data_IF_364918224869
#
_entry.id   IF_364918224869
#
_cell.length_a   1.000
_cell.length_b   1.000
_cell.length_c   1.000
_cell.angle_alpha   90.00
_cell.angle_beta   90.00
_cell.angle_gamma   90.00
#
_symmetry.space_group_name_H-M   'P 1'
#
loop_
_entity.id
_entity.type
_entity.pdbx_description
1 polymer ?
#
# COMPACT_ATOMS: atom_id res chain seq x y z
N UNK A 1 10.29 8.21 15.79
CA UNK A 1 8.55 8.11 16.31
C UNK A 1 8.15 6.91 15.86
N UNK A 2 7.27 6.45 16.18
CA UNK A 2 6.11 5.31 15.91
C UNK A 2 4.45 5.76 15.95
N UNK A 3 4.26 5.66 14.95
CA UNK A 3 2.41 5.25 14.52
C UNK A 3 1.71 3.92 14.51
N UNK A 4 0.76 4.09 15.90
CA UNK A 4 -0.16 2.92 16.22
C UNK A 4 -1.18 3.11 15.38
N UNK A 5 -1.80 2.11 14.29
CA UNK A 5 -2.81 1.81 13.56
C UNK A 5 -4.04 1.25 14.42
N UNK A 6 -3.43 0.49 15.04
CA UNK A 6 -4.26 -1.22 15.92
C UNK A 6 -4.61 -0.34 17.35
N UNK A 7 -3.82 0.67 17.96
CA UNK A 7 -4.04 0.95 19.04
C UNK A 7 -3.32 0.40 20.51
N UNK A 8 -2.31 -0.54 19.80
CA UNK A 8 -1.73 -1.32 20.74
C UNK A 8 0.13 -0.93 20.88
N UNK A 9 -0.06 0.01 21.67
CA UNK A 9 1.17 0.85 22.08
C UNK A 9 2.01 0.06 22.61
N UNK A 10 1.30 -0.93 23.73
CA UNK A 10 2.26 -1.59 24.68
C UNK A 10 3.34 -2.43 24.04
N UNK A 11 2.86 -3.01 23.17
CA UNK A 11 3.81 -4.67 22.80
C UNK A 11 4.79 -4.24 22.31
N UNK A 12 5.34 -2.79 22.07
CA UNK A 12 6.66 -2.66 21.25
C UNK A 12 7.48 -2.28 22.53
N UNK A 13 6.68 -2.19 24.03
CA UNK A 13 7.65 -1.93 25.24
C UNK A 13 8.88 -2.82 25.47
N UNK A 14 8.90 -4.08 24.87
CA UNK A 14 9.77 -4.90 25.07
C UNK A 14 10.65 -4.36 24.22
N UNK A 15 11.06 -3.69 23.22
CA UNK A 15 12.06 -3.30 22.47
C UNK A 15 12.92 -2.14 23.13
N UNK A 16 14.27 -2.09 23.34
CA UNK A 16 14.80 -0.77 23.78
C UNK A 16 14.91 0.48 23.37
N UNK A 17 15.23 0.47 22.05
CA UNK A 17 14.43 1.57 21.48
C UNK A 17 13.34 1.83 21.19
N UNK A 18 12.57 1.45 21.66
CA UNK A 18 10.80 1.92 22.15
C UNK A 18 10.69 2.89 23.15
N UNK A 19 11.34 2.57 24.27
CA UNK A 19 11.26 3.38 25.56
C UNK A 19 12.11 4.99 24.53
N UNK A 20 12.53 4.91 23.62
CA UNK A 20 13.28 6.72 23.09
C UNK A 20 12.55 6.96 21.89
N UNK A 21 11.46 6.21 21.69
CA UNK A 21 10.77 6.86 20.37
C UNK A 21 9.69 7.48 21.17
N UNK A 22 8.94 8.68 20.21
CA UNK A 22 7.61 9.04 20.36
C UNK A 22 6.83 8.63 19.87
N UNK A 23 5.85 7.65 20.97
CA UNK A 23 4.90 6.64 20.21
C UNK A 23 3.60 7.65 20.37
N UNK A 24 2.52 7.73 19.05
CA UNK A 24 1.41 8.31 18.51
C UNK A 24 0.53 7.26 18.35
N UNK A 25 -0.74 7.38 18.13
CA UNK A 25 -1.70 6.35 18.35
C UNK A 25 -3.43 6.77 18.22
N UNK A 26 -3.90 7.11 16.97
CA UNK A 26 -4.93 7.91 16.46
C UNK A 26 -5.71 6.37 16.15
N UNK A 27 -7.30 6.75 17.11
CA UNK A 27 -8.20 5.84 16.29
C UNK A 27 -8.64 6.40 15.27
N UNK A 28 -9.41 5.19 14.48
CA UNK A 28 -9.41 5.30 12.86
C UNK A 28 -8.87 6.17 11.64
N UNK A 29 -7.94 6.00 12.00
CA UNK A 29 -7.13 7.03 11.45
C UNK A 29 -5.96 5.91 10.56
N UNK A 30 -5.52 6.21 9.47
CA UNK A 30 -4.72 5.63 8.20
C UNK A 30 -3.28 6.19 7.89
N UNK A 31 -2.51 5.20 7.50
CA UNK A 31 -1.32 5.56 7.13
C UNK A 31 -1.09 6.98 6.08
N UNK A 32 -1.90 7.54 5.20
CA UNK A 32 -2.14 9.17 4.74
C UNK A 32 -2.22 9.96 6.19
N UNK A 33 -3.10 9.82 6.77
CA UNK A 33 -3.50 10.73 8.19
C UNK A 33 -2.34 10.77 8.78
N UNK A 34 -1.42 9.93 9.08
CA UNK A 34 -0.27 10.37 10.32
C UNK A 34 0.78 11.11 8.95
N UNK A 35 0.77 10.34 8.06
CA UNK A 35 1.62 10.65 7.08
C UNK A 35 1.15 12.89 6.86
N UNK A 36 0.26 13.25 6.74
CA UNK A 36 0.02 14.11 6.19
C UNK A 36 0.53 15.51 7.51
N UNK A 37 0.24 14.79 8.72
CA UNK A 37 -0.14 15.78 10.23
C UNK A 37 2.05 15.56 10.41
N UNK A 38 2.28 14.67 10.58
CA UNK A 38 3.94 14.27 11.47
C UNK A 38 4.99 14.10 10.49
N UNK A 39 4.69 14.01 8.82
CA UNK A 39 5.27 14.04 7.50
C UNK A 39 5.68 15.10 7.17
N UNK A 40 5.39 16.35 7.74
CA UNK A 40 5.30 17.71 6.95
C UNK A 40 7.18 17.56 6.70
N UNK A 41 7.13 18.54 5.13
CA UNK A 41 8.49 18.28 4.62
C UNK A 41 9.61 19.06 5.37
N UNK A 42 9.38 20.26 5.96
CA UNK A 42 10.21 20.72 7.17
C UNK A 42 10.54 20.06 8.46
N UNK A 43 9.63 19.07 9.09
CA UNK A 43 10.03 17.81 10.08
C UNK A 43 10.79 17.51 9.68
N UNK A 44 10.60 16.39 8.34
CA UNK A 44 11.40 15.70 7.84
C UNK A 44 12.72 15.78 6.77
N UNK A 45 12.90 17.16 6.76
CA UNK A 45 14.06 17.61 6.50
C UNK A 45 15.75 16.83 6.21
N UNK A 46 15.70 16.69 7.56
CA UNK A 46 16.96 16.06 8.03
C UNK A 46 17.23 14.58 6.75
N UNK A 47 16.13 13.87 6.84
CA UNK A 47 15.69 12.54 5.71
C UNK A 47 15.80 12.77 4.41
N UNK A 48 17.21 12.34 3.68
CA UNK A 48 17.18 12.15 2.07
C UNK A 48 16.03 11.58 1.22
N UNK A 49 15.78 10.31 2.10
CA UNK A 49 14.70 9.63 1.56
C UNK A 49 13.56 9.18 2.65
N UNK A 50 12.18 8.92 2.35
CA UNK A 50 10.99 9.15 3.10
C UNK A 50 10.47 7.63 3.01
N UNK A 51 10.54 6.69 3.60
CA UNK A 51 9.46 5.17 3.24
C UNK A 51 8.25 5.87 3.89
N UNK A 52 7.17 5.16 3.09
CA UNK A 52 5.53 5.22 3.29
C UNK A 52 4.99 4.00 3.14
N UNK A 53 5.14 3.10 4.53
CA UNK A 53 4.85 1.71 3.65
C UNK A 53 3.81 0.90 4.27
N UNK A 54 2.97 0.27 3.78
CA UNK A 54 1.56 -0.39 4.81
C UNK A 54 2.32 -1.43 5.66
N UNK A 55 1.23 -2.23 6.48
CA UNK A 55 1.84 -2.88 7.61
C UNK A 55 1.78 -4.78 7.40
N UNK A 56 1.39 -4.79 6.19
CA UNK A 56 1.36 -6.01 5.97
C UNK A 56 2.34 -6.69 4.66
N UNK A 57 3.39 -5.68 5.25
CA UNK A 57 4.55 -6.14 4.08
C UNK A 57 5.72 -7.27 4.88
N UNK A 58 5.82 -8.48 4.31
CA UNK A 58 6.97 -9.05 4.40
C UNK A 58 8.17 -9.26 3.89
N UNK A 59 9.48 -8.04 4.65
CA UNK A 59 10.55 -7.53 4.24
C UNK A 59 11.97 -8.26 4.97
N UNK A 60 11.68 -10.06 4.25
CA UNK A 60 12.54 -11.34 4.43
C UNK A 60 13.57 -10.89 3.71
N UNK A 61 13.28 -10.74 2.15
CA UNK A 61 14.14 -10.27 1.20
C UNK A 61 14.31 -9.04 1.14
N UNK A 62 14.60 -8.11 1.87
CA UNK A 62 14.80 -6.56 1.75
C UNK A 62 15.57 -6.28 2.50
N UNK A 63 16.94 -5.45 1.68
CA UNK A 63 18.11 -5.07 2.45
C UNK A 63 17.79 -3.08 2.22
N UNK A 64 17.47 -2.41 3.35
CA UNK A 64 17.57 -1.35 3.04
C UNK A 64 18.57 -0.66 2.82
N UNK A 65 19.76 -0.93 3.05
CA UNK A 65 21.04 0.03 2.52
C UNK A 65 21.69 -0.36 1.02
N UNK A 66 21.23 -2.20 0.77
CA UNK A 66 21.76 -2.32 -0.57
C UNK A 66 20.41 -1.40 -1.62
N UNK A 67 19.23 -1.90 -0.95
CA UNK A 67 17.72 -1.05 -1.58
C UNK A 67 18.52 0.75 -2.05
N UNK A 68 19.01 1.98 -0.83
CA UNK A 68 19.37 2.99 -1.15
C UNK A 68 20.00 3.18 -1.95
N UNK A 69 21.44 2.08 -1.92
CA UNK A 69 22.43 2.50 -2.95
C UNK A 69 21.68 2.07 -4.29
N UNK A 70 20.89 1.09 -4.67
CA UNK A 70 20.29 1.19 -6.06
C UNK A 70 19.50 2.21 -6.30
N UNK A 71 18.60 3.05 -5.26
CA UNK A 71 17.98 4.40 -5.97
C UNK A 71 18.67 4.86 -6.05
N UNK A 72 20.07 5.11 -5.21
CA UNK A 72 21.05 6.40 -5.36
C UNK A 72 21.87 6.34 -6.81
N UNK A 73 22.36 5.21 -6.98
CA UNK A 73 23.11 4.82 -8.43
C UNK A 73 22.05 5.31 -9.68
N UNK A 74 20.72 4.97 -9.47
CA UNK A 74 19.92 4.72 -10.68
C UNK A 74 19.31 6.28 -10.66
N UNK A 75 19.91 7.04 -9.63
CA UNK A 75 18.94 8.32 -9.51
C UNK A 75 17.46 8.79 -9.31
N UNK A 76 16.67 7.60 -8.82
CA UNK A 76 15.66 7.10 -8.47
C UNK A 76 14.96 8.41 -7.81
N UNK A 77 14.01 9.05 -7.96
CA UNK A 77 13.64 9.89 -6.87
C UNK A 77 12.10 9.27 -6.30
N UNK A 78 11.63 8.73 -6.96
CA UNK A 78 10.22 7.80 -6.42
C UNK A 78 10.52 6.53 -6.48
N UNK A 79 10.21 5.35 -5.70
CA UNK A 79 10.29 3.97 -6.23
C UNK A 79 9.83 3.19 -5.36
N UNK A 80 9.97 2.03 -5.56
CA UNK A 80 9.49 0.98 -4.60
C UNK A 80 9.98 -0.75 -4.52
N UNK A 81 10.79 -1.32 -3.50
CA UNK A 81 10.62 -2.44 -3.38
C UNK A 81 10.01 -3.22 -4.41
N UNK A 82 10.25 -4.24 -5.38
CA UNK A 82 9.63 -5.37 -6.24
C UNK A 82 8.87 -5.99 -5.38
N UNK A 83 7.42 -6.49 -5.76
CA UNK A 83 6.85 -7.52 -5.20
C UNK A 83 6.83 -9.31 -5.73
N UNK A 84 7.58 -10.19 -5.02
CA UNK A 84 6.97 -11.50 -5.19
C UNK A 84 5.90 -11.90 -5.69
N UNK A 85 6.44 -12.20 -7.40
CA UNK A 85 5.21 -12.80 -8.00
C UNK A 85 4.74 -13.69 -7.51
N UNK A 86 4.87 -14.70 -6.90
CA UNK A 86 4.16 -16.07 -6.54
C UNK A 86 3.68 -15.97 -5.03
N UNK A 87 4.24 -15.16 -3.84
CA UNK A 87 4.00 -15.10 -2.75
C UNK A 87 3.25 -13.75 -2.57
N UNK A 88 3.22 -12.60 -2.95
CA UNK A 88 2.03 -11.61 -2.83
C UNK A 88 1.02 -11.29 -3.68
N UNK A 89 -0.06 -10.76 -3.05
CA UNK A 89 -0.96 -10.20 -3.50
C UNK A 89 -0.27 -8.88 -4.73
N UNK A 90 -0.72 -9.02 -5.81
CA UNK A 90 -0.35 -8.69 -6.84
C UNK A 90 -1.17 -7.82 -7.61
N UNK A 91 -1.55 -6.15 -7.51
CA UNK A 91 -2.56 -5.95 -8.31
C UNK A 91 -2.50 -4.92 -9.44
N UNK A 92 -1.25 -4.49 -9.40
CA UNK A 92 -0.18 -3.75 -10.74
C UNK A 92 0.76 -4.71 -11.22
N UNK A 93 1.20 -5.49 -12.15
CA UNK A 93 1.94 -5.84 -13.01
C UNK A 93 3.39 -5.31 -13.18
N UNK A 94 3.12 -3.94 -12.94
CA UNK A 94 4.97 -3.20 -12.90
C UNK A 94 5.32 -3.51 -11.70
N UNK A 95 4.85 -3.42 -10.78
CA UNK A 95 5.24 -3.88 -9.20
C UNK A 95 6.14 -5.15 -8.73
N UNK A 96 5.40 -6.02 -10.20
CA UNK A 96 6.21 -7.48 -10.21
C UNK A 96 7.68 -7.76 -9.73
N UNK A 97 8.13 -8.70 -9.51
CA UNK A 97 9.75 -8.75 -9.27
C UNK A 97 10.31 -9.17 -11.19
N UNK A 98 11.11 -8.59 -11.23
CA UNK A 98 11.87 -9.48 -12.59
C UNK A 98 13.27 -9.70 -12.27
N UNK A 99 13.15 -11.52 -11.91
CA UNK A 99 14.20 -11.89 -11.56
C UNK A 99 15.65 -11.85 -11.85
N UNK A 100 16.12 -11.09 -13.54
CA UNK A 100 16.95 -11.18 -13.99
C UNK A 100 17.16 -9.69 -14.22
N UNK A 101 16.78 -8.78 -13.96
CA UNK A 101 16.81 -6.97 -13.67
C UNK A 101 17.43 -6.79 -12.09
N UNK A 102 18.21 -5.92 -11.76
CA UNK A 102 18.67 -5.15 -10.79
C UNK A 102 17.31 -4.07 -10.18
N UNK A 103 16.87 -3.20 -11.92
CA UNK A 103 15.64 -2.24 -11.54
C UNK A 103 15.44 -2.35 -12.70
N UNK A 104 13.45 -1.93 -12.87
CA UNK A 104 12.83 -1.72 -13.85
C UNK A 104 12.10 -0.82 -13.92
N UNK A 105 11.48 0.19 -14.60
CA UNK A 105 11.22 1.43 -14.91
C UNK A 105 9.81 1.47 -16.01
N UNK A 106 9.31 0.09 -16.33
CA UNK A 106 8.45 -0.09 -17.68
C UNK A 106 7.85 -1.85 -17.07
N UNK A 107 6.54 -1.98 -17.68
CA UNK A 107 5.65 -3.00 -17.84
C UNK A 107 5.27 -3.24 -19.39
N UNK A 108 5.45 -4.27 -19.86
CA UNK A 108 4.85 -4.61 -21.12
C UNK A 108 3.10 -5.86 -20.62
N UNK A 109 2.68 -5.03 -21.64
CA UNK A 109 1.32 -5.88 -21.32
C UNK A 109 0.28 -5.98 -22.69
N UNK A 110 0.20 -6.69 -23.31
CA UNK A 110 -0.08 -7.06 -24.34
C UNK A 110 -1.62 -7.67 -24.96
N UNK A 111 -1.75 -7.87 -23.12
CA UNK A 111 -3.29 -9.05 -23.21
C UNK A 111 -4.11 -8.07 -22.38
N UNK A 112 -5.78 -7.89 -22.20
CA UNK A 112 -6.69 -7.20 -21.57
C UNK A 112 -6.77 -5.80 -21.78
N UNK A 113 -7.59 -5.19 -21.29
CA UNK A 113 -7.45 -3.48 -20.78
C UNK A 113 -6.46 -2.89 -20.67
N UNK A 114 -6.10 -2.10 -21.33
CA UNK A 114 -4.95 -0.91 -21.18
C UNK A 114 -3.66 -1.64 -21.62
N UNK A 115 -3.04 -1.67 -23.14
CA UNK A 115 -2.13 -1.71 -23.81
C UNK A 115 -1.03 -0.94 -23.21
N UNK A 116 0.44 -1.81 -22.26
CA UNK A 116 1.56 -1.31 -22.40
C UNK A 116 2.79 -1.87 -23.15
N UNK A 117 3.30 -1.07 -23.94
CA UNK A 117 4.60 -1.60 -24.73
C UNK A 117 5.05 -0.08 -24.99
N UNK A 118 6.16 -0.53 -26.06
CA UNK A 118 7.17 0.66 -26.19
C UNK A 118 6.85 2.03 -26.57
N UNK A 119 5.75 2.23 -26.80
CA UNK A 119 5.30 3.96 -26.84
C UNK A 119 4.72 4.18 -26.08
N UNK A 120 3.91 3.55 -24.76
CA UNK A 120 3.66 3.50 -23.44
C UNK A 120 4.45 4.77 -22.62
N UNK A 121 3.46 6.10 -22.28
CA UNK A 121 4.43 7.36 -21.60
C UNK A 121 3.84 7.51 -20.44
N UNK A 122 2.64 6.81 -20.29
CA UNK A 122 1.38 7.05 -19.50
C UNK A 122 1.83 5.87 -18.14
N UNK A 123 1.00 5.77 -16.59
CA UNK A 123 0.85 5.18 -15.76
C UNK A 123 -0.36 4.30 -16.32
N UNK A 124 0.06 2.68 -15.59
CA UNK A 124 0.52 2.14 -15.23
C UNK A 124 1.90 1.58 -15.40
N UNK A 125 2.25 2.11 -17.29
CA UNK A 125 3.38 1.41 -17.50
C UNK A 125 4.40 1.51 -17.87
N UNK A 126 4.61 3.19 -17.50
CA UNK A 126 5.99 3.60 -16.89
C UNK A 126 5.72 4.53 -15.74
N UNK A 127 6.91 5.06 -15.05
CA UNK A 127 7.34 6.16 -14.31
C UNK A 127 5.97 6.14 -12.67
N UNK A 128 5.72 4.98 -12.25
CA UNK A 128 4.51 4.89 -11.57
C UNK A 128 5.29 3.76 -10.73
N UNK A 129 4.64 3.79 -9.82
CA UNK A 129 5.30 2.90 -7.94
C UNK A 129 3.47 2.71 -7.48
N UNK A 130 2.79 1.53 -6.61
CA UNK A 130 1.68 1.51 -6.14
C UNK A 130 2.05 2.29 -4.87
N UNK A 131 0.87 2.78 -4.25
CA UNK A 131 1.06 3.65 -3.20
C UNK A 131 1.23 2.36 -1.61
N UNK A 132 1.39 1.53 -1.88
CA UNK A 132 1.44 0.74 -0.99
C UNK A 132 2.86 0.76 -0.08
N UNK A 133 3.98 0.85 -1.25
CA UNK A 133 5.66 0.35 -0.64
C UNK A 133 5.85 1.70 -0.92
N UNK A 134 5.90 3.25 -1.24
CA UNK A 134 6.38 3.72 -1.85
C UNK A 134 7.68 4.08 -1.49
N UNK A 135 8.73 4.98 -1.73
CA UNK A 135 9.74 5.72 -1.27
C UNK A 135 10.12 6.93 -1.89
N UNK A 136 10.34 7.70 -1.40
CA UNK A 136 10.70 9.68 -2.16
C UNK A 136 11.65 10.23 -1.50
N UNK A 137 12.47 10.69 -2.49
CA UNK A 137 13.20 11.23 -1.88
C UNK A 137 12.58 12.75 -1.31
N UNK A 138 13.62 13.46 -0.58
CA UNK A 138 13.24 14.69 -0.03
C UNK A 138 12.47 15.60 -0.93
N UNK A 139 13.24 15.68 -1.92
CA UNK A 139 12.31 16.75 -2.86
C UNK A 139 10.86 15.96 -3.77
N UNK A 140 10.84 14.77 -4.36
CA UNK A 140 9.98 14.63 -4.24
C UNK A 140 8.41 14.48 -3.22
N UNK A 141 8.92 13.96 -2.06
CA UNK A 141 8.20 14.00 -0.92
C UNK A 141 7.31 15.41 -0.69
N UNK A 142 8.45 16.34 -0.77
CA UNK A 142 7.65 17.99 -0.40
C UNK A 142 7.16 17.93 -1.51
N UNK A 143 6.47 17.78 -2.56
CA UNK A 143 5.81 17.62 -3.66
C UNK A 143 4.54 16.51 -3.24
N UNK A 144 4.95 15.58 -3.21
CA UNK A 144 3.60 14.60 -2.70
C UNK A 144 2.86 14.66 -1.36
N UNK A 145 4.19 15.53 -0.11
CA UNK A 145 3.16 15.95 0.89
C UNK A 145 2.09 17.16 0.62
N UNK A 146 2.26 18.07 0.01
CA UNK A 146 1.35 18.76 -0.65
C UNK A 146 0.18 18.42 -1.48
N UNK A 147 0.32 17.31 -2.20
CA UNK A 147 -0.72 16.66 -3.33
C UNK A 147 -1.73 15.99 -2.08
N UNK A 148 -0.78 15.26 -1.24
CA UNK A 148 -2.13 14.76 -0.25
C UNK A 148 -2.82 15.99 0.76
N UNK A 149 -4.03 15.61 0.56
CA UNK A 149 -5.38 16.34 1.13
C UNK A 149 -5.65 15.88 2.65
N UNK A 150 -6.08 16.62 3.54
CA UNK A 150 -6.12 16.73 4.68
C UNK A 150 -7.07 15.51 5.49
N UNK A 151 -7.93 15.41 4.09
CA UNK A 151 -9.09 14.39 4.34
C UNK A 151 -9.48 13.20 3.84
N UNK A 152 -8.06 12.90 3.16
CA UNK A 152 -7.63 11.41 2.66
C UNK A 152 -7.98 10.44 3.80
N UNK A 153 -8.91 9.69 3.28
CA UNK A 153 -8.79 8.76 4.62
C UNK A 153 -8.17 7.25 3.63
N UNK A 154 -8.32 7.14 2.55
CA UNK A 154 -7.29 5.76 1.75
C UNK A 154 -6.50 6.34 1.11
N UNK A 155 -6.38 8.09 0.34
CA UNK A 155 -5.63 7.97 -0.66
C UNK A 155 -5.78 7.25 -1.89
N UNK A 156 -6.74 6.52 -2.48
CA UNK A 156 -6.89 5.55 -3.28
C UNK A 156 -6.91 6.51 -4.99
N UNK A 157 -5.90 5.96 -5.52
CA UNK A 157 -5.82 6.28 -7.00
C UNK A 157 -4.51 7.67 -7.25
N UNK A 158 -4.23 8.23 -5.98
CA UNK A 158 -2.71 9.02 -5.98
C UNK A 158 -1.73 8.91 -6.58
N UNK A 159 -1.62 7.50 -6.58
CA UNK A 159 -0.41 6.81 -7.28
C UNK A 159 -0.54 6.90 -8.75
N UNK A 160 -1.54 7.34 -9.63
CA UNK A 160 -1.46 7.73 -10.90
C UNK A 160 -0.96 9.02 -10.51
N UNK A 161 -0.69 9.93 -9.46
CA UNK A 161 -0.25 10.92 -9.89
C UNK A 161 1.29 10.99 -9.13
N UNK A 162 1.57 10.30 -7.88
CA UNK A 162 2.90 10.48 -7.49
C UNK A 162 4.02 10.44 -8.15
N UNK A 163 4.12 9.72 -8.95
CA UNK A 163 4.91 9.97 -10.69
C UNK A 163 5.58 11.09 -10.67
N UNK A 164 4.59 12.39 -10.89
CA UNK A 164 4.62 13.46 -11.41
C UNK A 164 5.59 14.39 -10.17
N UNK A 165 5.95 13.96 -8.90
CA UNK A 165 6.57 15.05 -7.75
C UNK A 165 7.77 14.34 -8.38
N UNK A 166 8.13 13.98 -9.32
CA UNK A 166 9.99 13.54 -9.05
C UNK A 166 10.41 14.57 -10.21
N UNK A 167 11.78 14.80 -10.32
CA UNK A 167 11.98 16.37 -10.59
C UNK A 167 12.47 15.70 -11.65
N UNK A 168 11.87 16.66 -13.13
CA UNK A 168 12.54 15.95 -14.47
C UNK A 168 11.77 14.57 -14.57
N UNK A 169 11.83 13.96 -15.36
CA UNK A 169 11.41 13.08 -16.58
C UNK A 169 10.89 11.47 -15.42
N UNK A 170 9.73 11.43 -15.58
CA UNK A 170 9.51 10.43 -14.39
C UNK A 170 9.84 9.46 -15.29
N UNK A 171 9.38 8.96 -15.97
CA UNK A 171 10.19 7.65 -17.00
C UNK A 171 11.38 7.05 -16.75
N UNK A 172 11.90 8.25 -16.61
CA UNK A 172 13.54 7.71 -15.94
C UNK A 172 13.91 8.13 -14.32
N UNK A 173 13.15 8.87 -14.09
CA UNK A 173 12.95 8.88 -12.07
C UNK A 173 12.10 8.02 -11.49
N UNK A 174 11.32 7.37 -11.76
CA UNK A 174 10.24 6.48 -11.13
C UNK A 174 10.82 5.17 -11.49
N UNK A 175 10.74 4.47 -10.73
CA UNK A 175 11.11 2.53 -10.94
C UNK A 175 11.16 1.82 -9.93
N UNK A 176 11.22 0.50 -9.80
CA UNK A 176 10.79 -0.82 -9.09
C UNK A 176 12.29 -1.27 -9.35
N UNK A 177 12.71 -1.34 -7.50
CA UNK A 177 14.30 -2.18 -7.08
C UNK A 177 13.60 -3.38 -7.15
N UNK A 178 14.25 -4.01 -7.98
CA UNK A 178 14.03 -5.74 -8.43
C UNK A 178 14.69 -6.56 -7.56
N UNK A 179 16.50 -6.32 -7.33
CA UNK A 179 17.01 -6.69 -6.56
C UNK A 179 16.89 -7.12 -4.93
N UNK A 180 16.28 -6.28 -4.57
CA UNK A 180 15.62 -5.70 -3.59
C UNK A 180 13.94 -6.13 -3.07
N UNK A 181 13.36 -6.51 -2.66
CA UNK A 181 11.72 -7.37 -2.91
C UNK A 181 11.47 -7.84 -1.56
N UNK A 182 9.94 -7.39 -1.57
CA UNK A 182 9.17 -7.84 -0.32
C UNK A 182 7.92 -8.56 -0.71
N UNK A 183 7.02 -9.13 0.17
CA UNK A 183 6.03 -9.90 -0.14
C UNK A 183 5.08 -8.69 0.37
N UNK A 184 3.80 -8.75 0.00
CA UNK A 184 2.67 -8.09 0.27
C UNK A 184 1.32 -8.73 0.39
N UNK A 185 1.17 -9.27 2.29
CA UNK A 185 0.45 -10.31 2.44
C UNK A 185 -1.12 -9.92 1.88
N UNK A 186 -1.56 -8.69 1.57
CA UNK A 186 -2.79 -8.29 1.63
C UNK A 186 -3.63 -8.83 2.82
N UNK A 187 -3.66 -8.38 3.75
CA UNK A 187 -3.85 -8.58 5.57
C UNK A 187 -5.40 -7.64 5.43
N UNK A 188 -6.50 -7.59 5.77
CA UNK A 188 -7.16 -6.37 5.93
C UNK A 188 -7.48 -6.08 7.45
N UNK A 189 -6.18 -4.86 7.62
CA UNK A 189 -5.61 -4.29 9.41
C UNK A 189 -5.86 -3.59 9.44
N UNK A 190 -7.06 -2.73 9.36
CA UNK A 190 -7.85 -1.46 9.46
C UNK A 190 -9.28 -2.30 10.13
N UNK A 191 -8.92 -3.38 11.08
CA UNK A 191 -10.18 -3.94 12.32
C UNK A 191 -11.37 -4.28 11.34
N UNK A 192 -11.35 -4.50 10.00
CA UNK A 192 -12.55 -4.86 9.62
C UNK A 192 -12.74 -7.16 9.89
N UNK A 193 -12.75 -7.17 11.28
CA UNK A 193 -13.40 -8.45 11.55
C UNK A 193 -14.68 -8.81 10.41
N UNK A 194 -14.23 -9.22 9.53
CA UNK A 194 -15.01 -10.23 9.07
C UNK A 194 -16.85 -9.34 8.54
N UNK A 195 -16.47 -8.10 8.20
CA UNK A 195 -17.94 -7.62 8.12
C UNK A 195 -19.07 -8.41 7.75
N UNK A 196 -18.69 -9.12 6.82
CA UNK A 196 -19.78 -10.33 6.47
C UNK A 196 -20.24 -11.39 7.48
N UNK A 197 -19.68 -11.56 8.31
CA UNK A 197 -19.58 -12.86 9.21
C UNK A 197 -20.26 -11.72 10.37
N UNK A 198 -20.05 -10.62 10.66
CA UNK A 198 -20.64 -9.73 11.52
C UNK A 198 -22.35 -9.64 10.79
N UNK A 199 -22.40 -8.75 9.54
CA UNK A 199 -23.35 -8.67 9.23
C UNK A 199 -24.59 -10.18 9.21
N UNK A 200 -24.01 -10.95 8.69
CA UNK A 200 -24.91 -12.55 8.44
C UNK A 200 -25.19 -12.90 9.70
N UNK A 201 -24.25 -12.26 10.97
CA UNK A 201 -24.69 -12.89 12.51
C UNK A 201 -26.03 -11.90 12.85
N UNK A 202 -26.16 -10.85 12.37
CA UNK A 202 -27.27 -9.76 12.96
C UNK A 202 -28.04 -10.01 11.90
N UNK A 203 -27.49 -10.38 10.88
CA UNK A 203 -28.89 -10.61 9.91
C UNK A 203 -29.49 -11.81 10.21
N UNK A 204 -28.85 -12.98 10.55
CA UNK A 204 -29.41 -13.83 11.31
C UNK A 204 -30.37 -13.74 12.23
N UNK A 205 -29.73 -13.06 13.43
CA UNK A 205 -30.88 -12.75 14.46
C UNK A 205 -31.63 -11.78 14.26
N UNK A 206 -31.70 -11.04 13.73
CA UNK A 206 -32.65 -10.12 13.25
C UNK A 206 -33.87 -10.86 12.14
N UNK A 207 -33.67 -11.51 11.74
CA UNK A 207 -34.62 -12.78 11.12
C UNK A 207 -35.04 -13.88 12.14
N UNK A 208 -34.35 -14.32 13.32
CA UNK A 208 -34.61 -14.87 13.92
C UNK A 208 -35.61 -13.97 15.55
N UNK A 209 -35.58 -13.09 15.45
CA UNK A 209 -36.20 -11.80 16.29
C UNK A 209 -37.69 -11.73 16.20
N UNK A 210 -37.41 -11.34 14.79
CA UNK A 210 -38.88 -10.66 13.65
C UNK A 210 -39.68 -12.20 13.70
N UNK A 211 -40.88 -12.38 14.61
CA UNK A 211 -41.80 -13.45 14.35
C UNK A 211 -42.53 -13.31 13.07
N UNK A 212 -42.81 -11.83 12.90
CA UNK A 212 -43.40 -11.42 11.06
C UNK A 212 -42.65 -11.46 10.30
N UNK A 213 -41.40 -11.82 10.15
CA UNK A 213 -40.82 -11.97 8.92
C UNK A 213 -41.20 -12.88 8.37
N UNK A 214 -41.00 -13.36 7.00
CA UNK A 214 -41.49 -14.23 5.89
C UNK A 214 -40.06 -14.08 5.13
N UNK A 215 -39.78 -15.19 4.89
CA UNK A 215 -38.37 -15.04 3.61
C UNK A 215 -39.34 -15.67 2.61
N UNK A 216 -39.38 -14.25 1.19
CA UNK A 216 -39.96 -14.90 -0.03
C UNK A 216 -39.48 -15.28 -0.72
N UNK A 217 -37.90 -16.07 -0.27
CA UNK A 217 -37.29 -17.20 -1.14
C UNK A 217 -36.91 -18.24 -0.28
N UNK A 218 -37.63 -18.86 0.41
CA UNK A 218 -37.75 -20.07 1.26
C UNK A 218 -38.33 -20.88 0.12
N UNK A 219 -37.27 -21.69 -0.37
CA UNK A 219 -37.27 -22.99 -1.16
C UNK A 219 -38.09 -23.55 -0.74
N UNK A 220 -39.15 -24.30 -0.83
CA UNK A 220 -40.00 -25.22 -0.03
C UNK A 220 -39.01 -26.43 0.00
N UNK A 221 -39.40 -26.81 1.36
CA UNK A 221 -38.21 -28.18 1.62
C UNK A 221 -39.49 -29.52 1.03
N UNK A 222 -39.06 -30.78 0.14
CA UNK A 222 -38.87 -31.71 -0.48
C UNK A 222 -40.51 -31.92 -0.43
N UNK A 223 -41.55 -31.71 -1.21
CA UNK A 223 -42.38 -32.76 -1.52
C UNK A 223 -41.63 -33.71 -2.31
N UNK A 224 -41.70 -34.86 -1.62
CA UNK A 224 -41.62 -35.96 -2.08
C UNK A 224 -42.35 -36.53 -3.14
N UNK A 225 -42.37 -36.90 -4.48
CA UNK A 225 -43.17 -37.66 -5.46
C UNK A 225 -43.29 -38.73 -5.35
N UNK A 226 -44.58 -38.79 -5.57
CA UNK A 226 -45.42 -40.03 -5.09
C UNK A 226 -45.82 -40.40 -7.13
#
# INVERSE_FOLDING_TARGET
>A
MLFHYDGVVDDWKNLEWSKHAVHVSAVNQTKWWFAKRFLHPDIVFEYEYIFLWDEDLGVENFDPVGYLSIVKDEGLEISQPALDPVKSDVHHPITSRQSRSRVHRRMYKFKGSGRCDSQSTAPPCVGWVEMMAPVFSKAAWRCAWHMVQNDLIHAWGLDQLLGYCAQGDRTRKVGVVDSEYIVHLGLPTLGVMDHNQIFRKRWKDAVEEDQCWVDPYRTPANRTPH
#
